data_IF_168427327630
#
_entry.id   IF_168427327630
#
_cell.length_a   1.000
_cell.length_b   1.000
_cell.length_c   1.000
_cell.angle_alpha   90.00
_cell.angle_beta   90.00
_cell.angle_gamma   90.00
#
_symmetry.space_group_name_H-M   'P 1'
#
loop_
_entity.id
_entity.type
_entity.pdbx_description
1 polymer ?
#
# COMPACT_ATOMS: atom_id res chain seq x y z
N UNK A 1 16.52 -9.01 4.73
CA UNK A 1 16.04 -8.54 3.34
C UNK A 1 16.89 -8.36 2.24
N UNK A 2 17.20 -8.66 0.95
CA UNK A 2 17.26 -8.69 -0.12
C UNK A 2 17.77 -6.70 -0.78
N UNK A 3 18.47 -6.55 -1.27
CA UNK A 3 18.67 -4.75 -1.50
C UNK A 3 17.59 -4.56 -2.24
N UNK A 4 16.79 -5.24 -3.42
CA UNK A 4 15.28 -4.93 -3.99
C UNK A 4 14.35 -4.64 -3.43
N UNK A 5 13.51 -6.11 -2.44
CA UNK A 5 12.74 -5.50 -1.47
C UNK A 5 12.56 -4.37 -1.13
N UNK A 6 14.00 -3.54 -0.39
CA UNK A 6 14.00 -2.60 0.35
C UNK A 6 13.85 -1.38 -0.96
N UNK A 7 13.87 -1.40 -2.58
CA UNK A 7 13.29 -0.56 -3.07
C UNK A 7 11.74 -0.52 -3.15
N UNK A 8 11.40 -1.51 -3.49
CA UNK A 8 9.69 -1.79 -3.47
C UNK A 8 9.60 -1.26 -1.87
N UNK A 9 9.77 -1.28 -0.45
CA UNK A 9 8.68 -0.67 0.27
C UNK A 9 9.43 0.64 0.38
N UNK A 10 10.40 1.22 0.00
CA UNK A 10 10.87 2.38 -0.30
C UNK A 10 9.81 3.40 -1.09
N UNK A 11 9.78 2.92 -2.21
CA UNK A 11 8.86 3.58 -3.03
C UNK A 11 7.60 3.42 -2.57
N UNK A 12 6.88 2.55 -1.91
CA UNK A 12 5.38 2.27 -1.17
C UNK A 12 5.77 3.22 -0.49
N UNK A 13 6.90 3.33 0.46
CA UNK A 13 6.71 4.29 1.87
C UNK A 13 6.57 5.82 1.31
N UNK A 14 6.82 6.40 0.09
CA UNK A 14 7.16 7.63 -0.78
C UNK A 14 5.93 7.83 -1.09
N UNK A 15 4.97 6.79 -1.50
CA UNK A 15 3.82 6.61 -2.52
C UNK A 15 2.82 7.19 -1.18
N UNK A 16 2.39 6.40 -0.22
CA UNK A 16 1.68 6.63 1.02
C UNK A 16 1.98 7.78 1.58
N UNK A 17 2.78 8.33 2.04
CA UNK A 17 2.81 9.68 2.14
C UNK A 17 2.49 10.87 1.51
N UNK A 18 2.44 10.24 0.25
CA UNK A 18 2.11 11.25 -0.56
C UNK A 18 0.20 11.01 -0.36
N UNK A 19 -0.48 9.97 -0.61
CA UNK A 19 -1.80 9.85 -0.05
C UNK A 19 -1.91 10.76 1.14
N UNK A 20 -1.27 10.28 2.24
CA UNK A 20 -1.51 11.14 3.38
C UNK A 20 -1.33 12.55 3.31
N UNK A 21 -0.90 13.26 3.12
CA UNK A 21 -0.49 14.59 2.13
C UNK A 21 -1.97 15.21 1.14
N UNK A 22 -2.13 14.25 0.48
CA UNK A 22 -3.59 14.33 -0.29
C UNK A 22 -5.03 14.78 0.34
N UNK A 23 -4.71 13.70 1.77
CA UNK A 23 -5.92 13.54 2.61
C UNK A 23 -5.77 15.12 3.37
N UNK A 24 -4.51 15.52 3.78
CA UNK A 24 -4.51 16.69 4.31
C UNK A 24 -4.57 17.98 3.58
N UNK A 25 -4.15 17.89 2.30
CA UNK A 25 -4.99 19.06 1.35
C UNK A 25 -6.41 19.21 1.53
N UNK A 26 -6.77 18.09 0.88
CA UNK A 26 -8.60 17.92 0.91
C UNK A 26 -9.47 18.31 2.44
N UNK A 27 -8.76 18.11 3.43
CA UNK A 27 -9.20 18.56 4.68
C UNK A 27 -9.08 19.94 4.67
N UNK A 28 -7.95 20.50 4.20
CA UNK A 28 -8.02 22.20 4.57
C UNK A 28 -8.87 22.67 3.45
N UNK A 29 -8.70 21.95 2.22
CA UNK A 29 -9.74 22.34 1.08
C UNK A 29 -10.86 22.79 1.06
N UNK A 30 -11.73 21.85 2.07
CA UNK A 30 -12.96 21.98 3.06
C UNK A 30 -12.95 22.40 3.73
N UNK A 31 -12.07 23.61 4.56
CA UNK A 31 -11.98 23.98 5.68
C UNK A 31 -12.01 23.53 7.08
N UNK A 32 -11.83 22.14 6.99
CA UNK A 32 -11.47 21.60 8.14
C UNK A 32 -10.01 21.56 8.52
N UNK A 33 -9.54 21.27 9.76
CA UNK A 33 -8.39 21.44 10.47
C UNK A 33 -8.00 19.91 10.61
N UNK A 34 -6.65 19.56 10.16
CA UNK A 34 -5.82 18.45 9.80
C UNK A 34 -5.45 18.89 11.14
N UNK A 35 -5.27 17.07 12.34
CA UNK A 35 -4.83 16.58 13.37
C UNK A 35 -3.98 15.65 13.01
N UNK A 36 -2.86 15.69 13.41
CA UNK A 36 -2.00 14.71 12.85
C UNK A 36 -2.04 14.03 14.93
N UNK A 37 -1.76 12.50 14.61
CA UNK A 37 -1.99 11.91 15.66
C UNK A 37 -0.73 11.03 15.33
N UNK A 38 -0.05 10.47 17.10
CA UNK A 38 0.85 9.55 17.10
C UNK A 38 0.87 8.63 16.24
N UNK A 39 2.09 8.27 15.16
CA UNK A 39 2.59 6.71 14.76
C UNK A 39 3.28 6.31 15.79
N UNK A 40 2.78 5.01 15.77
CA UNK A 40 3.26 3.91 16.66
C UNK A 40 4.64 3.27 16.02
N UNK A 41 5.48 3.06 16.83
CA UNK A 41 6.79 2.97 16.18
C UNK A 41 6.74 1.41 15.64
N UNK A 42 6.83 1.25 14.29
CA UNK A 42 6.93 -0.15 13.73
C UNK A 42 7.81 -1.13 14.07
N UNK A 43 7.09 -2.62 13.83
CA UNK A 43 8.27 -3.66 13.64
C UNK A 43 9.51 -3.52 12.69
N UNK A 44 10.74 -3.48 13.23
CA UNK A 44 11.79 -3.30 12.65
C UNK A 44 12.63 -5.09 12.45
N UNK A 45 12.53 -5.83 12.77
CA UNK A 45 12.49 -7.10 12.77
C UNK A 45 11.59 -7.92 11.88
N UNK A 46 12.08 -8.49 10.52
CA UNK A 46 11.29 -9.42 9.42
C UNK A 46 11.69 -10.32 9.22
N UNK A 47 12.54 -11.15 10.03
CA UNK A 47 12.88 -12.36 10.06
C UNK A 47 11.67 -13.61 9.98
N UNK A 48 11.63 -14.15 9.61
CA UNK A 48 10.62 -15.94 9.97
C UNK A 48 11.26 -16.82 9.11
N UNK A 49 11.45 -17.78 10.42
CA UNK A 49 12.15 -19.44 9.98
C UNK A 49 10.82 -20.15 9.33
N UNK A 50 10.07 -19.78 9.17
CA UNK A 50 9.15 -20.97 8.08
C UNK A 50 9.12 -20.25 7.05
N UNK A 51 8.80 -19.08 6.71
CA UNK A 51 8.28 -18.18 5.43
C UNK A 51 9.83 -17.62 4.95
N UNK A 52 10.68 -17.42 5.71
CA UNK A 52 11.59 -16.55 5.09
C UNK A 52 11.02 -15.16 4.95
N UNK A 53 11.96 -14.32 5.20
CA UNK A 53 11.99 -12.53 5.39
C UNK A 53 11.24 -11.91 3.80
N UNK A 54 11.04 -12.31 2.74
CA UNK A 54 10.84 -12.05 1.67
C UNK A 54 9.24 -12.07 1.30
N UNK A 55 8.93 -13.54 1.51
CA UNK A 55 7.96 -14.35 2.39
C UNK A 55 6.86 -13.45 2.79
N UNK A 56 6.89 -13.09 4.01
CA UNK A 56 6.78 -12.95 5.04
C UNK A 56 6.72 -11.42 5.12
N UNK A 57 7.87 -10.66 4.38
CA UNK A 57 7.15 -8.59 4.51
C UNK A 57 6.29 -8.76 3.33
N UNK A 58 5.94 -9.63 2.51
CA UNK A 58 4.78 -9.54 1.37
C UNK A 58 4.07 -10.25 1.70
N UNK A 59 3.99 -10.78 2.67
CA UNK A 59 2.26 -10.89 3.29
C UNK A 59 1.84 -10.08 4.39
N UNK A 60 2.70 -9.43 5.00
CA UNK A 60 2.18 -8.65 5.93
C UNK A 60 2.16 -7.20 4.85
N UNK A 61 2.23 -6.73 4.11
CA UNK A 61 2.01 -5.58 2.90
C UNK A 61 1.20 -6.05 2.42
N UNK A 62 1.08 -7.35 2.05
CA UNK A 62 -0.71 -7.57 1.76
C UNK A 62 -1.88 -7.20 2.96
N UNK A 63 -1.94 -7.75 4.10
CA UNK A 63 -2.40 -7.29 5.40
C UNK A 63 -2.64 -6.18 5.63
N UNK A 64 -1.48 -5.41 5.12
CA UNK A 64 -1.82 -3.71 5.60
C UNK A 64 -2.74 -3.20 4.18
N UNK A 65 -2.28 -3.25 2.88
CA UNK A 65 -2.99 -2.57 2.13
C UNK A 65 -4.79 -3.31 2.01
N UNK A 66 -4.98 -4.36 2.49
CA UNK A 66 -6.09 -4.79 2.65
C UNK A 66 -6.85 -4.14 3.71
N UNK A 67 -5.70 -4.21 5.02
CA UNK A 67 -6.62 -2.84 5.46
C UNK A 67 -6.76 -1.19 5.42
N UNK A 68 -5.78 -1.00 5.02
CA UNK A 68 -6.16 0.38 4.10
C UNK A 68 -7.43 0.74 3.54
N UNK A 69 -7.68 -0.10 1.97
CA UNK A 69 -9.11 -0.78 2.07
C UNK A 69 -9.76 -0.39 2.65
N UNK A 70 -10.23 -1.63 3.28
CA UNK A 70 -10.92 -1.30 4.94
C UNK A 70 -11.14 -0.12 5.25
N UNK A 71 -10.55 0.82 5.37
CA UNK A 71 -10.52 1.93 6.60
C UNK A 71 -11.14 2.94 5.28
N UNK A 72 -10.12 3.30 3.80
CA UNK A 72 -10.92 3.75 3.00
C UNK A 72 -12.32 3.32 3.01
N UNK A 73 -13.31 2.31 2.88
CA UNK A 73 -14.41 2.07 2.58
C UNK A 73 -15.04 2.75 4.15
N UNK A 74 -14.67 2.52 5.39
CA UNK A 74 -15.36 2.85 6.06
C UNK A 74 -15.51 4.41 6.40
N UNK A 75 -14.04 5.46 5.36
CA UNK A 75 -14.38 6.40 5.53
C UNK A 75 -15.59 7.04 4.53
N UNK A 76 -15.72 6.26 3.09
CA UNK A 76 -17.00 6.40 2.13
C UNK A 76 -17.99 6.25 2.96
N UNK A 77 -18.23 5.32 3.94
CA UNK A 77 -19.21 5.49 4.90
C UNK A 77 -19.43 5.80 5.32
N UNK A 78 -18.08 6.81 6.22
CA UNK A 78 -19.06 7.95 6.49
C UNK A 78 -19.54 9.30 6.10
N UNK A 79 -18.64 9.36 4.89
CA UNK A 79 -18.77 10.68 3.93
C UNK A 79 -20.40 10.05 3.82
N UNK A 80 -21.19 9.21 2.99
CA UNK A 80 -22.06 8.75 2.53
C UNK A 80 -23.36 9.11 3.42
N UNK A 81 -22.66 8.48 5.24
CA UNK A 81 -23.94 8.89 6.06
C UNK A 81 -24.46 10.42 6.15
N UNK A 82 -23.15 10.84 5.88
CA UNK A 82 -23.55 12.36 6.35
C UNK A 82 -23.58 13.44 5.38
N UNK A 83 -24.07 12.34 4.06
CA UNK A 83 -24.68 13.44 2.90
C UNK A 83 -23.81 13.74 2.43
N UNK A 84 -22.46 13.99 2.44
CA UNK A 84 -21.27 14.79 1.28
C UNK A 84 -20.78 14.23 0.37
N UNK A 85 -21.52 14.67 -0.73
CA UNK A 85 -21.00 13.64 -1.90
C UNK A 85 -19.47 14.20 -2.25
N UNK A 86 -19.28 15.45 -1.86
CA UNK A 86 -18.07 15.91 -2.64
C UNK A 86 -16.61 15.38 -1.94
N UNK A 87 -16.78 14.86 -0.78
CA UNK A 87 -15.73 13.55 -0.15
C UNK A 87 -16.44 12.77 -0.72
N UNK A 88 -17.47 11.70 -0.99
CA UNK A 88 -17.73 10.52 -1.57
C UNK A 88 -16.93 10.22 -3.05
N UNK A 89 -17.27 11.38 -3.50
CA UNK A 89 -16.58 11.49 -4.50
C UNK A 89 -15.15 11.28 -4.56
N UNK A 90 -14.33 12.15 -3.92
CA UNK A 90 -13.22 12.84 -3.43
C UNK A 90 -12.50 11.06 -2.92
N UNK A 91 -13.20 10.27 -2.01
CA UNK A 91 -12.43 8.94 -2.30
C UNK A 91 -12.48 7.90 -3.16
N UNK A 92 -13.23 8.04 -4.00
CA UNK A 92 -13.82 7.11 -4.91
C UNK A 92 -12.99 7.64 -5.91
N UNK A 93 -12.55 8.62 -6.29
CA UNK A 93 -11.89 8.81 -7.53
C UNK A 93 -10.76 8.98 -7.12
N UNK A 94 -9.93 9.23 -6.13
CA UNK A 94 -8.41 9.66 -5.87
C UNK A 94 -7.77 7.98 -5.32
N UNK A 95 -8.62 7.36 -4.53
CA UNK A 95 -7.75 6.36 -3.55
C UNK A 95 -8.74 4.79 -4.03
N UNK A 96 -10.13 4.74 -4.83
CA UNK A 96 -10.31 3.38 -4.45
C UNK A 96 -10.97 3.34 -6.02
N UNK A 97 -10.87 4.39 -7.12
CA UNK A 97 -10.67 4.08 -8.72
C UNK A 97 -9.77 3.98 -9.36
N UNK A 98 -8.72 5.01 -8.94
CA UNK A 98 -7.02 5.74 -9.30
C UNK A 98 -6.94 5.13 -10.32
N UNK A 99 -8.05 5.47 -11.83
CA UNK A 99 -7.67 5.50 -12.96
C UNK A 99 -7.61 7.12 -13.35
N UNK A 100 -6.64 7.92 -13.14
CA UNK A 100 -6.45 9.27 -13.93
C UNK A 100 -5.30 9.82 -12.99
N UNK A 101 -4.02 9.61 -14.00
CA UNK A 101 -3.39 10.90 -14.15
C UNK A 101 -1.67 10.49 -13.97
N UNK A 102 -1.34 9.87 -13.11
CA UNK A 102 0.37 9.31 -12.70
C UNK A 102 0.69 8.53 -11.95
N UNK A 103 -0.25 7.39 -12.24
CA UNK A 103 0.41 5.79 -11.05
C UNK A 103 -0.61 4.97 -11.72
N UNK A 104 -0.23 3.74 -11.84
CA UNK A 104 -0.56 3.19 -12.78
C UNK A 104 -1.67 1.91 -12.17
N UNK A 105 -2.13 2.27 -10.83
CA UNK A 105 -2.80 0.99 -10.53
C UNK A 105 -3.54 1.68 -9.24
N UNK A 106 -5.09 1.34 -9.28
CA UNK A 106 -6.22 1.80 -8.54
C UNK A 106 -5.60 0.78 -6.89
N UNK A 107 -6.41 0.65 -5.56
CA UNK A 107 -5.93 0.14 -4.73
C UNK A 107 -6.08 -1.80 -4.72
N UNK A 108 -7.55 -1.72 -6.12
CA UNK A 108 -7.42 -3.49 -5.95
C UNK A 108 -6.55 -4.06 -6.85
N UNK A 109 -6.03 -2.92 -7.59
CA UNK A 109 -4.71 -3.34 -8.55
C UNK A 109 -3.39 -3.42 -7.42
N UNK A 110 -3.18 -2.79 -6.55
CA UNK A 110 -1.73 -3.28 -5.55
C UNK A 110 -2.14 -4.33 -4.94
N UNK A 111 -3.61 -4.50 -4.35
CA UNK A 111 -3.28 -5.74 -3.27
C UNK A 111 -3.50 -6.81 -4.82
N UNK A 112 -3.55 -6.98 -6.01
CA UNK A 112 -3.46 -8.04 -6.57
C UNK A 112 -2.26 -8.06 -6.87
N UNK A 113 -1.56 -7.21 -7.18
CA UNK A 113 0.16 -7.08 -7.01
C UNK A 113 0.81 -8.29 -6.55
N UNK A 114 0.53 -7.33 -5.07
CA UNK A 114 1.15 -7.80 -4.06
C UNK A 114 1.22 -9.23 -3.92
N UNK A 115 -0.44 -9.89 -4.01
CA UNK A 115 -0.96 -11.04 -4.27
C UNK A 115 -0.09 -12.05 -5.09
N UNK A 116 -0.01 -11.21 -6.42
CA UNK A 116 0.64 -12.52 -7.06
C UNK A 116 2.13 -12.31 -6.95
N UNK A 117 2.87 -11.43 -6.40
CA UNK A 117 4.23 -11.74 -5.45
C UNK A 117 4.30 -12.77 -4.60
N UNK A 118 3.51 -12.68 -3.92
CA UNK A 118 3.01 -13.41 -2.46
C UNK A 118 2.84 -14.82 -3.14
N UNK A 119 2.28 -15.15 -4.02
CA UNK A 119 1.91 -16.48 -5.06
C UNK A 119 3.38 -16.89 -5.49
N UNK A 120 4.19 -15.64 -6.58
CA UNK A 120 5.25 -16.34 -6.74
C UNK A 120 6.20 -16.98 -5.90
N UNK A 121 6.62 -15.79 -4.55
CA UNK A 121 7.26 -16.24 -3.47
C UNK A 121 7.15 -18.00 -3.26
N UNK A 122 5.34 -18.12 -2.85
CA UNK A 122 5.00 -19.24 -2.47
C UNK A 122 5.51 -20.48 -3.55
N UNK A 123 5.58 -20.33 -4.56
CA UNK A 123 6.03 -21.02 -6.17
C UNK A 123 7.39 -21.08 -5.73
N UNK A 124 8.54 -20.15 -5.35
CA UNK A 124 9.83 -20.26 -6.03
C UNK A 124 10.18 -20.88 -4.90
N UNK A 125 10.13 -20.80 -3.92
CA UNK A 125 10.54 -20.98 -2.56
C UNK A 125 11.67 -20.53 -2.03
N UNK A 126 12.03 -21.23 -0.89
CA UNK A 126 13.33 -20.43 -0.01
C UNK A 126 14.87 -20.24 -1.10
N UNK A 127 15.44 -19.27 -1.00
CA UNK A 127 17.07 -19.38 -1.32
C UNK A 127 17.23 -19.02 -2.55
N UNK A 128 17.76 -19.65 -3.71
CA UNK A 128 18.06 -19.36 -4.84
C UNK A 128 16.53 -18.79 -5.86
N UNK A 129 15.49 -19.02 -5.42
CA UNK A 129 14.04 -18.64 -5.75
C UNK A 129 13.79 -17.08 -5.44
N UNK A 130 14.21 -16.53 -3.97
CA UNK A 130 13.84 -15.50 -3.71
C UNK A 130 14.84 -14.75 -4.01
N UNK A 131 16.22 -15.19 -4.48
CA UNK A 131 17.30 -14.25 -5.39
C UNK A 131 16.43 -14.08 -6.72
N UNK A 132 16.07 -14.79 -7.43
CA UNK A 132 15.63 -14.51 -8.66
C UNK A 132 14.46 -13.46 -9.07
N UNK A 133 13.48 -14.04 -7.94
CA UNK A 133 12.74 -13.01 -7.33
C UNK A 133 13.14 -11.57 -7.47
N UNK A 134 13.77 -11.29 -6.57
CA UNK A 134 14.44 -10.27 -6.22
C UNK A 134 14.79 -9.40 -7.32
N UNK A 135 15.61 -10.35 -8.29
CA UNK A 135 16.13 -9.51 -9.92
C UNK A 135 14.83 -9.29 -10.55
N UNK A 136 13.85 -9.89 -11.04
CA UNK A 136 12.57 -9.57 -11.51
C UNK A 136 12.10 -8.18 -10.57
N UNK A 137 12.09 -8.36 -9.45
CA UNK A 137 11.59 -7.22 -9.20
C UNK A 137 12.41 -5.56 -9.31
N UNK A 138 13.55 -5.83 -9.37
CA UNK A 138 14.51 -4.78 -9.74
C UNK A 138 14.50 -4.52 -11.11
N UNK A 139 14.38 -5.10 -12.37
CA UNK A 139 13.72 -5.15 -13.42
C UNK A 139 12.43 -3.92 -13.82
N UNK A 140 11.69 -4.69 -13.10
CA UNK A 140 10.15 -4.35 -13.52
C UNK A 140 10.25 -2.52 -12.26
N UNK A 141 11.02 -2.23 -11.97
CA UNK A 141 11.45 -0.75 -11.29
C UNK A 141 12.33 -0.13 -12.13
N UNK A 142 12.92 -0.64 -13.34
CA UNK A 142 14.08 0.26 -13.98
C UNK A 142 12.90 0.67 -15.12
#
# INVERSE_FOLDING_TARGET
MSACSCRFFKESSDEERGHAEKLMEYQNKRGGRVRLQSIVTPLTEFDHAEKGDALYAMELALALEKLVNEKLHNLHSVATRCNDPQLTDFVESEFLQEQVNLLPYSRVDAIKKISEYVSQLRRVGKGHGVWHFDQMLLEEAA
#
